data_IF_037377961861
#
_entry.id   IF_037377961861
#
_cell.length_a   1.000
_cell.length_b   1.000
_cell.length_c   1.000
_cell.angle_alpha   90.00
_cell.angle_beta   90.00
_cell.angle_gamma   90.00
#
_symmetry.space_group_name_H-M   'P 1'
#
loop_
_entity.id
_entity.type
_entity.pdbx_description
1 polymer ?
#
# COMPACT_ATOMS: atom_id res chain seq x y z
N UNK A 1 34.05 -18.17 5.41
CA UNK A 1 32.60 -18.13 4.82
C UNK A 1 31.84 -17.58 5.89
N UNK A 2 31.47 -16.58 6.25
CA UNK A 2 31.17 -15.67 6.97
C UNK A 2 31.13 -13.79 7.10
N UNK A 3 30.15 -13.14 7.53
CA UNK A 3 28.74 -13.38 7.98
C UNK A 3 27.95 -12.54 7.50
N UNK A 4 27.01 -12.76 6.91
CA UNK A 4 25.53 -11.17 6.76
C UNK A 4 25.60 -10.67 8.07
N UNK A 5 26.58 -9.60 9.12
CA UNK A 5 26.90 -8.99 9.77
C UNK A 5 24.69 -8.00 10.01
N UNK A 6 24.52 -8.68 11.22
CA UNK A 6 23.05 -8.09 11.25
C UNK A 6 22.92 -6.62 10.97
N UNK A 7 23.76 -5.21 11.04
CA UNK A 7 23.70 -4.16 10.08
C UNK A 7 23.37 -4.07 8.77
N UNK A 8 24.29 -5.26 8.13
CA UNK A 8 23.53 -5.26 7.04
C UNK A 8 21.80 -5.97 6.81
N UNK A 9 21.93 -6.85 7.71
CA UNK A 9 20.11 -7.45 7.64
C UNK A 9 19.26 -5.92 8.08
N UNK A 10 19.44 -5.42 9.22
CA UNK A 10 18.51 -4.30 8.91
C UNK A 10 18.70 -3.24 8.01
N UNK A 11 19.50 -3.02 7.00
CA UNK A 11 19.36 -2.33 6.01
C UNK A 11 19.06 -2.82 4.58
N UNK A 12 19.34 -4.24 4.57
CA UNK A 12 18.27 -4.84 3.47
C UNK A 12 16.73 -4.72 3.99
N UNK A 13 16.52 -4.64 5.44
CA UNK A 13 15.23 -4.42 5.58
C UNK A 13 13.95 -3.43 5.38
N UNK A 14 15.26 -2.16 5.51
CA UNK A 14 14.84 -0.67 5.73
C UNK A 14 14.63 -0.56 4.29
N UNK A 15 15.25 -1.18 3.39
CA UNK A 15 15.41 -0.63 1.92
C UNK A 15 14.35 -1.60 1.07
N UNK A 16 14.18 -2.79 1.57
CA UNK A 16 13.08 -3.81 1.26
C UNK A 16 11.77 -2.69 1.28
N UNK A 17 11.79 -2.67 2.82
CA UNK A 17 10.13 -2.10 2.93
C UNK A 17 9.88 -0.53 2.14
N UNK A 18 11.28 0.17 2.58
CA UNK A 18 10.59 1.55 1.24
C UNK A 18 10.61 1.34 0.21
N UNK A 19 11.60 0.24 -0.31
CA UNK A 19 11.29 -0.39 -1.90
C UNK A 19 9.92 -0.34 -2.18
N UNK A 20 9.50 -1.27 -1.54
CA UNK A 20 7.64 -2.18 -1.43
C UNK A 20 7.04 -0.55 -1.69
N UNK A 21 6.71 -0.23 -0.56
CA UNK A 21 5.87 1.15 0.12
C UNK A 21 5.92 1.57 -1.35
N UNK A 22 7.57 2.31 -1.46
CA UNK A 22 7.43 3.68 -2.84
C UNK A 22 6.84 2.74 -4.12
N UNK A 23 6.84 1.58 -4.65
CA UNK A 23 6.32 0.83 -5.88
C UNK A 23 5.02 1.02 -5.70
N UNK A 24 3.95 0.65 -4.37
CA UNK A 24 2.96 0.82 -4.48
C UNK A 24 2.39 2.42 -4.38
N UNK A 25 2.97 3.30 -3.33
CA UNK A 25 2.80 4.79 -3.96
C UNK A 25 2.59 5.05 -5.11
N UNK A 26 3.36 5.00 -5.66
CA UNK A 26 4.00 5.24 -7.36
C UNK A 26 2.62 4.83 -7.73
N UNK A 27 2.28 3.37 -7.64
CA UNK A 27 1.05 2.56 -8.67
C UNK A 27 -0.47 2.50 -8.24
N UNK A 28 -0.03 3.00 -7.01
CA UNK A 28 -2.14 3.47 -6.37
C UNK A 28 -2.19 4.98 -7.00
N UNK A 29 -1.12 6.02 -6.77
CA UNK A 29 -0.86 7.24 -7.67
C UNK A 29 -1.51 6.89 -9.58
N UNK A 30 -0.76 6.42 -10.05
CA UNK A 30 -0.81 5.91 -11.61
C UNK A 30 -2.63 5.13 -11.81
N UNK A 31 -2.92 4.18 -10.85
CA UNK A 31 -4.21 3.75 -11.15
C UNK A 31 -5.22 4.67 -10.47
N UNK A 32 -5.41 5.16 -9.46
CA UNK A 32 -5.91 6.28 -9.26
C UNK A 32 -6.54 7.52 -10.32
N UNK A 33 -5.24 8.04 -11.01
CA UNK A 33 -5.18 9.17 -11.99
C UNK A 33 -5.83 8.29 -13.11
N UNK A 34 -5.66 7.09 -13.44
CA UNK A 34 -5.86 6.94 -14.57
C UNK A 34 -7.48 6.30 -14.97
N UNK A 35 -8.26 5.42 -13.26
CA UNK A 35 -9.19 5.42 -13.23
C UNK A 35 -10.32 7.00 -13.01
N UNK A 36 -9.90 8.24 -12.26
CA UNK A 36 -10.36 9.29 -12.44
C UNK A 36 -10.95 9.75 -13.44
N UNK A 37 -9.84 9.69 -14.82
CA UNK A 37 -9.74 10.18 -16.28
C UNK A 37 -10.72 9.41 -16.80
N UNK A 38 -10.91 8.00 -16.62
CA UNK A 38 -11.79 7.03 -17.31
C UNK A 38 -13.22 7.81 -17.20
N UNK A 39 -13.07 7.72 -15.30
CA UNK A 39 -14.52 7.80 -15.16
C UNK A 39 -15.50 9.09 -15.31
N UNK A 40 -14.65 10.43 -16.09
CA UNK A 40 -14.71 11.39 -16.74
C UNK A 40 -15.14 11.82 -17.87
N UNK A 41 -14.51 10.41 -18.71
CA UNK A 41 -15.08 9.94 -20.08
C UNK A 41 -15.50 8.85 -20.85
N UNK A 42 -16.30 8.47 -19.29
CA UNK A 42 -16.81 7.29 -19.71
C UNK A 42 -18.45 7.73 -20.61
N UNK A 43 -18.63 6.82 -21.51
CA UNK A 43 -20.25 7.34 -22.45
C UNK A 43 -20.76 5.92 -22.41
N UNK A 44 -21.90 6.00 -21.09
CA UNK A 44 -23.25 5.20 -21.03
C UNK A 44 -23.57 4.34 -22.16
N UNK A 45 -23.77 5.49 -23.09
CA UNK A 45 -24.69 4.89 -24.24
C UNK A 45 -23.42 4.16 -25.27
N UNK A 46 -22.24 4.22 -25.20
CA UNK A 46 -21.81 3.00 -25.87
C UNK A 46 -21.60 1.59 -25.40
N UNK A 47 -22.09 1.37 -24.41
CA UNK A 47 -22.63 -0.11 -24.38
C UNK A 47 -23.40 -0.79 -24.32
N UNK A 48 -23.42 -1.67 -24.66
CA UNK A 48 -24.54 -2.78 -24.54
C UNK A 48 -25.24 -3.41 -24.32
N UNK A 49 -24.34 -4.11 -23.04
CA UNK A 49 -24.85 -4.96 -21.81
C UNK A 49 -23.90 -4.09 -20.57
N UNK A 50 -25.00 -4.77 -19.31
CA UNK A 50 -24.22 -3.97 -18.19
C UNK A 50 -23.06 -4.65 -17.29
N UNK A 51 -22.86 -6.12 -18.00
CA UNK A 51 -21.94 -7.13 -17.64
C UNK A 51 -20.31 -6.36 -18.34
N UNK A 52 -20.12 -5.62 -19.80
CA UNK A 52 -19.27 -4.80 -20.27
C UNK A 52 -19.49 -3.85 -19.50
N UNK A 53 -20.02 -3.36 -19.35
CA UNK A 53 -19.95 -1.91 -18.67
C UNK A 53 -19.33 -2.10 -16.91
N UNK A 54 -19.69 -3.26 -16.32
CA UNK A 54 -19.20 -3.22 -15.05
C UNK A 54 -17.70 -3.98 -14.93
N UNK A 55 -17.05 -4.60 -16.39
CA UNK A 55 -15.77 -5.05 -16.28
C UNK A 55 -14.69 -4.03 -16.31
N UNK A 56 -15.71 -3.28 -16.82
CA UNK A 56 -14.56 -1.92 -17.39
C UNK A 56 -14.67 -0.61 -16.14
N UNK A 57 -15.82 -0.51 -15.84
CA UNK A 57 -15.75 -0.16 -14.24
C UNK A 57 -15.18 -0.43 -13.08
N UNK A 58 -14.86 -1.73 -13.18
CA UNK A 58 -14.04 -2.04 -12.32
C UNK A 58 -12.84 -2.63 -12.27
N UNK A 59 -12.22 -2.24 -13.52
CA UNK A 59 -10.44 -2.50 -13.70
C UNK A 59 -9.38 -1.52 -13.02
N UNK A 60 -8.88 -2.39 -12.34
CA UNK A 60 -7.64 -1.76 -11.35
C UNK A 60 -8.16 -1.39 -10.61
N UNK A 61 -9.74 -1.44 -10.29
CA UNK A 61 -10.01 -1.29 -8.34
C UNK A 61 -9.78 -1.99 -7.48
N UNK A 62 -9.10 -3.74 -8.09
CA UNK A 62 -8.69 -4.77 -7.22
C UNK A 62 -7.18 -4.16 -6.95
N UNK A 63 -6.28 -3.76 -7.78
CA UNK A 63 -5.01 -3.48 -7.33
C UNK A 63 -4.84 -2.06 -6.15
N UNK A 64 -5.97 -1.22 -6.51
CA UNK A 64 -6.19 -0.40 -5.25
C UNK A 64 -6.55 -0.80 -3.90
N UNK A 65 -7.39 -1.76 -3.86
CA UNK A 65 -7.83 -3.01 -2.90
C UNK A 65 -6.61 -3.54 -2.53
N UNK A 66 -6.02 -4.72 -2.65
CA UNK A 66 -4.46 -4.58 -2.57
C UNK A 66 -3.63 -4.02 -2.24
N UNK A 67 -3.36 -2.50 -2.42
CA UNK A 67 -2.37 -2.03 -2.59
C UNK A 67 -2.78 -1.24 -0.80
N UNK A 68 -3.93 -0.86 -0.50
CA UNK A 68 -4.38 -0.15 0.94
C UNK A 68 -4.63 -1.30 2.25
N UNK A 69 -5.34 -2.28 1.63
CA UNK A 69 -5.35 -3.58 2.37
C UNK A 69 -3.81 -3.72 2.86
N UNK A 70 -2.26 -4.13 2.45
CA UNK A 70 -1.40 -4.87 2.56
C UNK A 70 -0.46 -3.65 2.98
N UNK A 71 -0.68 -2.34 2.17
CA UNK A 71 0.33 -1.32 2.95
C UNK A 71 0.48 -1.50 4.18
N UNK A 72 -0.26 -1.29 5.35
CA UNK A 72 0.20 -1.79 6.63
C UNK A 72 0.76 -2.17 6.80
N UNK A 73 0.91 -3.64 6.58
CA UNK A 73 1.18 -4.82 6.70
C UNK A 73 2.87 -5.46 6.54
N UNK A 74 3.18 -4.20 5.71
CA UNK A 74 4.49 -3.90 5.00
C UNK A 74 5.25 -3.48 6.01
N UNK A 75 4.35 -1.87 6.50
CA UNK A 75 4.85 -1.38 7.60
C UNK A 75 5.23 -2.04 8.98
N UNK A 76 4.12 -3.18 9.56
CA UNK A 76 4.13 -3.82 10.79
C UNK A 76 5.20 -4.74 10.30
N UNK A 77 5.46 -5.19 9.35
CA UNK A 77 6.43 -6.53 9.29
C UNK A 77 7.75 -5.89 9.37
N UNK A 78 8.15 -4.37 8.80
CA UNK A 78 9.47 -3.65 8.98
C UNK A 78 9.86 -3.25 10.47
N UNK A 79 9.26 -3.39 11.46
CA UNK A 79 8.82 -2.71 12.80
C UNK A 79 9.41 -4.06 13.42
N UNK A 80 8.49 -5.14 12.91
CA UNK A 80 8.72 -6.07 13.65
C UNK A 80 10.33 -6.80 13.32
N UNK A 81 10.69 -6.69 12.34
CA UNK A 81 11.96 -6.93 11.94
C UNK A 81 12.91 -6.30 12.26
N UNK A 82 12.55 -4.89 12.17
CA UNK A 82 13.50 -3.82 13.02
C UNK A 82 13.80 -3.98 14.46
N UNK A 83 13.10 -4.55 15.02
CA UNK A 83 12.98 -4.65 16.76
C UNK A 83 13.70 -6.10 16.90
N UNK A 84 13.66 -6.96 16.32
CA UNK A 84 14.24 -8.68 16.12
C UNK A 84 15.90 -8.11 15.90
N UNK A 85 15.87 -7.37 15.33
CA UNK A 85 17.67 -7.21 14.72
C UNK A 85 18.54 -6.52 16.16
N UNK A 86 17.21 -5.64 16.95
CA UNK A 86 17.83 -4.81 17.80
C UNK A 86 18.34 -5.23 19.17
N UNK A 87 17.17 -6.71 19.53
CA UNK A 87 17.43 -7.78 20.14
C UNK A 87 18.16 -8.74 20.25
N UNK A 88 18.48 -8.89 18.86
CA UNK A 88 19.59 -9.72 19.04
C UNK A 88 20.91 -9.49 18.93
N UNK A 89 21.26 -7.97 18.82
CA UNK A 89 22.85 -7.19 18.59
C UNK A 89 22.58 -7.03 19.99
N UNK A 90 21.36 -7.10 20.60
CA UNK A 90 21.42 -5.94 22.69
C UNK A 90 22.46 -7.76 23.37
N UNK A 91 21.80 -8.97 22.63
CA UNK A 91 22.24 -10.60 23.07
C UNK A 91 23.24 -10.73 22.90
N UNK A 92 24.15 -10.21 21.70
CA UNK A 92 25.46 -10.35 21.34
C UNK A 92 26.25 -9.93 21.55
N UNK A 93 26.16 -8.53 21.72
CA UNK A 93 27.35 -7.21 22.55
C UNK A 93 27.12 -7.53 24.13
N UNK A 94 26.62 -8.64 24.53
CA UNK A 94 26.26 -8.35 26.20
C UNK A 94 25.91 -7.33 27.17
N UNK A 95 24.95 -6.62 26.19
CA UNK A 95 23.97 -5.18 26.19
C UNK A 95 24.51 -4.32 25.30
N UNK A 96 23.65 -3.01 25.69
CA UNK A 96 23.53 -2.06 24.79
C UNK A 96 23.06 -0.73 25.25
N UNK A 97 23.69 0.45 25.20
CA UNK A 97 23.37 1.61 25.74
C UNK A 97 21.60 2.00 25.82
N UNK A 98 21.06 2.01 26.73
CA UNK A 98 19.70 2.67 26.25
C UNK A 98 19.02 3.59 24.92
N UNK A 99 20.04 4.65 25.16
CA UNK A 99 20.05 5.82 24.48
C UNK A 99 20.04 4.93 22.86
N UNK A 100 20.96 4.10 22.39
CA UNK A 100 20.74 3.47 21.17
C UNK A 100 20.11 2.09 21.10
N UNK A 101 19.39 1.36 21.76
CA UNK A 101 18.24 1.41 21.84
C UNK A 101 16.65 1.97 21.21
N UNK A 102 16.42 3.03 21.82
CA UNK A 102 15.28 3.85 22.32
C UNK A 102 15.69 4.31 20.33
N UNK A 103 16.36 4.92 20.02
CA UNK A 103 16.54 5.70 18.58
C UNK A 103 16.75 4.12 17.50
N UNK A 104 17.16 2.91 17.54
CA UNK A 104 16.91 1.64 16.70
C UNK A 104 15.14 1.92 16.87
N UNK A 105 14.70 1.52 17.97
CA UNK A 105 12.93 1.29 18.18
C UNK A 105 12.19 2.38 17.48
N UNK A 106 12.90 3.85 17.41
CA UNK A 106 12.72 4.95 16.62
C UNK A 106 11.70 4.55 14.81
N UNK A 107 13.31 4.68 14.74
CA UNK A 107 13.69 3.83 13.52
C UNK A 107 12.60 3.02 12.85
N UNK A 108 12.92 1.96 13.60
CA UNK A 108 11.51 1.02 13.11
C UNK A 108 10.48 1.29 12.91
N UNK A 109 9.94 2.02 14.42
CA UNK A 109 8.33 2.73 13.87
C UNK A 109 8.44 3.39 12.63
N UNK A 110 9.22 4.07 12.15
CA UNK A 110 9.28 5.15 10.84
C UNK A 110 8.51 3.81 10.16
N UNK A 111 8.53 2.61 9.50
CA UNK A 111 8.45 1.50 8.76
C UNK A 111 6.62 1.72 8.69
N UNK A 112 6.23 2.07 9.88
CA UNK A 112 4.48 1.48 10.25
C UNK A 112 4.42 2.85 9.57
N UNK A 113 4.63 3.78 10.26
CA UNK A 113 4.08 5.05 9.90
C UNK A 113 4.14 5.59 8.28
N UNK A 114 4.73 5.18 7.65
CA UNK A 114 5.28 5.28 6.07
C UNK A 114 4.25 4.38 5.34
N UNK A 115 4.05 2.84 5.70
CA UNK A 115 2.61 2.18 5.65
C UNK A 115 1.13 2.32 5.56
N UNK A 116 0.99 2.97 6.75
CA UNK A 116 -0.12 3.88 7.12
C UNK A 116 -0.18 5.02 6.16
N UNK A 117 0.87 6.08 5.94
CA UNK A 117 0.75 7.09 5.08
C UNK A 117 0.46 6.64 3.39
N UNK A 118 0.42 5.45 2.88
CA UNK A 118 0.63 4.93 1.85
C UNK A 118 -1.14 4.48 2.15
N UNK A 119 -1.48 3.69 3.04
CA UNK A 119 -2.67 3.04 2.94
C UNK A 119 -4.22 3.93 2.80
N UNK A 120 -4.02 4.86 3.88
CA UNK A 120 -4.64 5.93 3.65
C UNK A 120 -5.27 6.29 2.74
N UNK A 121 -4.38 7.03 2.20
CA UNK A 121 -5.21 8.35 1.34
C UNK A 121 -5.53 6.76 -0.22
N UNK A 122 -4.81 6.14 -0.48
CA UNK A 122 -5.14 4.79 -0.65
C UNK A 122 -6.67 4.34 -1.30
N UNK A 123 -6.60 4.38 0.15
CA UNK A 123 -8.40 3.49 1.00
C UNK A 123 -9.51 4.63 0.34
N UNK A 124 -9.30 6.05 0.49
CA UNK A 124 -10.38 6.92 0.59
C UNK A 124 -10.36 6.99 -1.18
N UNK A 125 -9.52 7.10 -1.81
CA UNK A 125 -9.46 6.89 -3.23
C UNK A 125 -10.04 5.38 -3.64
N UNK A 126 -10.03 4.77 -3.35
CA UNK A 126 -10.45 2.83 -3.79
C UNK A 126 -11.81 3.57 -3.58
N UNK A 127 -12.46 3.68 -1.63
CA UNK A 127 -13.69 4.02 -1.78
C UNK A 127 -14.65 4.30 -2.45
N UNK A 128 -13.90 6.18 -2.46
CA UNK A 128 -14.25 6.98 -3.61
C UNK A 128 -14.51 6.61 -5.45
N UNK A 129 -13.79 5.66 -5.81
CA UNK A 129 -13.93 5.41 -7.10
C UNK A 129 -14.77 4.09 -7.03
N UNK A 130 -14.92 2.84 -5.93
CA UNK A 130 -16.18 2.30 -5.91
C UNK A 130 -17.54 2.70 -6.27
N UNK A 131 -17.13 3.94 -5.32
CA UNK A 131 -18.96 4.48 -5.33
C UNK A 131 -19.09 4.87 -6.47
N UNK A 132 -18.10 5.47 -7.34
CA UNK A 132 -18.49 6.50 -8.76
C UNK A 132 -18.87 5.00 -9.58
N UNK A 133 -18.36 4.16 -9.78
CA UNK A 133 -18.49 2.67 -10.59
C UNK A 133 -20.48 2.54 -10.20
N UNK A 134 -20.45 2.06 -9.09
CA UNK A 134 -21.82 1.87 -8.64
C UNK A 134 -22.57 2.48 -8.96
N UNK A 135 -22.22 3.91 -8.98
CA UNK A 135 -23.66 4.78 -9.68
C UNK A 135 -23.74 4.93 -10.67
N UNK A 136 -22.52 5.01 -11.51
CA UNK A 136 -22.53 4.47 -12.98
C UNK A 136 -23.16 3.34 -13.59
N UNK A 137 -23.34 2.11 -12.78
CA UNK A 137 -23.71 0.97 -13.49
C UNK A 137 -25.04 1.48 -13.17
N UNK A 138 -25.87 2.33 -11.51
CA UNK A 138 -27.06 2.30 -11.68
C UNK A 138 -27.48 3.37 -12.64
N UNK A 139 -26.68 4.14 -13.30
CA UNK A 139 -27.24 5.38 -14.05
C UNK A 139 -27.83 4.44 -15.34
N UNK A 140 -27.00 3.50 -16.21
CA UNK A 140 -27.23 2.95 -17.07
C UNK A 140 -28.55 1.77 -17.18
N UNK A 141 -28.54 1.43 -15.94
CA UNK A 141 -29.87 0.57 -15.81
C UNK A 141 -31.20 1.36 -15.63
N UNK A 142 -31.28 2.28 -15.35
CA UNK A 142 -32.16 3.32 -15.13
C UNK A 142 -32.40 4.04 -17.23
N UNK A 143 -31.31 4.46 -17.39
CA UNK A 143 -31.54 4.73 -19.06
C UNK A 143 -31.90 3.32 -19.92
N UNK A 144 -31.73 2.30 -19.65
CA UNK A 144 -32.48 1.34 -20.38
C UNK A 144 -34.11 0.71 -20.15
N UNK A 145 -34.36 0.86 -18.91
CA UNK A 145 -35.84 0.57 -18.90
C UNK A 145 -36.70 1.48 -19.31
#
# INVERSE_FOLDING_TARGET
MGGFSMAMLKDYVDVFVFAVLGVASFLALWFVIERVIFYSKVNLKAYDDIDALNLDLTKNLTILYVIYSNAPYVGLLGTVLGIMVIFYDMGVSGGMDAKTIMVGLSLALKATALGLAVAIPTLIAYNSLLRKSDVLSEKFRIMKK
#
